data_IF_794359501484
#
_entry.id   IF_794359501484
#
_cell.length_a   1.000
_cell.length_b   1.000
_cell.length_c   1.000
_cell.angle_alpha   90.00
_cell.angle_beta   90.00
_cell.angle_gamma   90.00
#
_symmetry.space_group_name_H-M   'P 1'
#
loop_
_entity.id
_entity.type
_entity.pdbx_description
1 polymer ?
#
# COMPACT_ATOMS: atom_id res chain seq x y z
N UNK A 1 -8.97 25.82 -5.95
CA UNK A 1 -8.56 25.64 -6.59
C UNK A 1 -9.14 25.17 -7.77
N UNK A 2 -8.90 25.34 -9.13
CA UNK A 2 -9.54 24.82 -10.28
C UNK A 2 -8.92 24.11 -10.64
N UNK A 3 -9.61 22.96 -11.62
CA UNK A 3 -8.93 21.58 -12.07
C UNK A 3 -7.30 21.44 -12.55
N UNK A 4 -7.04 23.01 -12.67
CA UNK A 4 -5.37 22.93 -13.50
C UNK A 4 -4.69 22.35 -12.57
N UNK A 5 -4.76 21.86 -11.58
CA UNK A 5 -3.37 21.41 -11.00
C UNK A 5 -2.74 19.71 -10.25
N UNK A 6 -4.07 19.23 -11.27
CA UNK A 6 -3.97 17.55 -10.98
C UNK A 6 -2.60 17.17 -11.83
N UNK A 7 -2.03 15.95 -11.28
CA UNK A 7 -1.01 15.52 -11.76
C UNK A 7 -1.78 14.65 -13.52
N UNK A 8 -0.64 14.96 -14.29
CA UNK A 8 -1.02 14.34 -15.36
C UNK A 8 -1.49 12.85 -15.73
N UNK A 9 -0.70 12.32 -14.66
CA UNK A 9 -0.89 10.54 -14.15
C UNK A 9 -0.43 10.52 -13.27
N UNK A 10 -0.90 8.95 -12.59
CA UNK A 10 -0.47 8.68 -10.82
C UNK A 10 0.01 7.56 -10.92
N UNK A 11 1.12 7.08 -10.24
CA UNK A 11 1.43 5.62 -9.76
C UNK A 11 0.59 4.73 -9.12
N UNK A 12 0.02 3.72 -9.52
CA UNK A 12 -0.52 2.64 -8.37
C UNK A 12 0.07 1.69 -8.22
N UNK A 13 0.21 1.34 -6.56
CA UNK A 13 0.80 0.23 -6.05
C UNK A 13 -0.62 -0.82 -6.14
N UNK A 14 -0.53 -2.00 -6.10
CA UNK A 14 -1.35 -3.24 -6.21
C UNK A 14 -1.19 -3.72 -4.67
N UNK A 15 -1.69 -3.49 -3.86
CA UNK A 15 -1.57 -4.58 -2.46
C UNK A 15 -2.25 -5.32 -2.07
N UNK A 16 -3.25 -5.66 -2.84
CA UNK A 16 -4.04 -6.85 -2.51
C UNK A 16 -3.40 -8.43 -2.23
N UNK A 17 -2.82 -8.59 -3.05
CA UNK A 17 -1.71 -10.63 -2.86
C UNK A 17 -1.03 -10.02 -1.55
N UNK A 18 -0.89 -9.09 -1.17
CA UNK A 18 -0.25 -8.90 0.42
C UNK A 18 -1.08 -8.26 1.43
N UNK A 19 -1.74 -7.32 1.40
CA UNK A 19 -2.06 -6.53 2.66
C UNK A 19 -3.75 -7.07 2.38
N UNK A 20 -4.31 -6.97 1.07
CA UNK A 20 -5.28 -7.90 0.41
C UNK A 20 -5.92 -9.19 1.61
N UNK A 21 -4.85 -10.35 1.39
CA UNK A 21 -5.03 -11.87 2.01
C UNK A 21 -4.98 -11.46 2.69
N UNK A 22 -4.05 -10.51 3.52
CA UNK A 22 -3.79 -11.00 4.79
C UNK A 22 -4.54 -10.86 5.86
N UNK A 23 -5.80 -10.73 5.49
CA UNK A 23 -6.76 -10.35 6.37
C UNK A 23 -8.17 -10.93 5.89
N UNK A 24 -7.80 -12.32 5.29
CA UNK A 24 -8.79 -12.56 4.57
C UNK A 24 -9.38 -13.89 5.42
N UNK A 25 -10.59 -14.33 6.28
CA UNK A 25 -10.97 -15.88 7.09
C UNK A 25 -10.83 -16.31 6.07
N UNK A 26 -10.92 -16.70 4.64
CA UNK A 26 -11.17 -18.00 3.78
C UNK A 26 -9.59 -18.15 3.59
N UNK A 27 -9.12 -19.53 3.68
CA UNK A 27 -7.18 -19.80 2.83
C UNK A 27 -7.27 -19.36 1.51
N UNK A 28 -7.15 -18.46 1.19
CA UNK A 28 -6.80 -18.72 -0.83
C UNK A 28 -5.49 -19.89 -1.02
N UNK A 29 -5.54 -20.36 -1.63
CA UNK A 29 -4.36 -21.46 -1.78
C UNK A 29 -3.45 -20.53 -3.17
N UNK A 30 -2.36 -21.57 -2.67
CA UNK A 30 -1.02 -20.83 -3.48
C UNK A 30 -0.94 -20.74 -4.56
N UNK A 31 -1.89 -21.69 -5.32
CA UNK A 31 -2.43 -21.57 -7.04
C UNK A 31 -3.03 -20.57 -7.49
N UNK A 32 -3.99 -19.94 -6.52
CA UNK A 32 -5.20 -19.10 -6.70
C UNK A 32 -4.24 -17.73 -6.36
N UNK A 33 -3.60 -17.69 -5.69
CA UNK A 33 -2.84 -16.41 -5.36
C UNK A 33 -1.58 -16.21 -6.23
N UNK A 34 -0.90 -17.05 -6.88
CA UNK A 34 -0.23 -16.68 -8.03
C UNK A 34 -1.00 -16.77 -9.11
N UNK A 35 -2.23 -17.33 -9.69
CA UNK A 35 -3.19 -16.81 -10.45
C UNK A 35 -3.64 -15.56 -10.29
N UNK A 36 -3.96 -15.30 -9.58
CA UNK A 36 -5.08 -13.53 -9.04
C UNK A 36 -3.56 -12.92 -9.47
N UNK A 37 -1.96 -12.65 -9.20
CA UNK A 37 -1.22 -12.53 -8.89
C UNK A 37 -0.66 -11.82 -10.83
N UNK A 38 -0.58 -13.17 -11.75
CA UNK A 38 -0.47 -13.43 -12.55
C UNK A 38 -1.58 -12.60 -13.98
N UNK A 39 -2.62 -12.47 -13.20
CA UNK A 39 -4.19 -11.40 -13.96
C UNK A 39 -3.69 -10.30 -13.44
N UNK A 40 -3.39 -9.85 -12.46
CA UNK A 40 -2.78 -8.53 -12.09
C UNK A 40 -1.94 -8.07 -13.22
N UNK A 41 -0.84 -8.24 -13.21
CA UNK A 41 0.48 -8.14 -13.69
C UNK A 41 -0.09 -7.77 -15.16
N UNK A 42 -1.29 -8.69 -16.00
CA UNK A 42 -1.73 -8.45 -17.10
C UNK A 42 -2.45 -7.08 -16.85
N UNK A 43 -2.80 -6.64 -16.70
CA UNK A 43 -3.51 -4.95 -16.51
C UNK A 43 -3.09 -3.97 -16.77
N UNK A 44 -1.59 -4.02 -16.80
CA UNK A 44 -0.52 -2.80 -17.48
C UNK A 44 -0.17 -2.14 -15.71
N UNK A 45 -0.82 -2.89 -14.87
CA UNK A 45 -0.56 -2.19 -12.90
C UNK A 45 1.40 -2.10 -13.28
N UNK A 46 2.23 -1.30 -13.26
CA UNK A 46 3.60 -1.42 -12.52
C UNK A 46 4.50 -1.97 -11.28
N UNK A 47 3.92 -1.79 -10.34
CA UNK A 47 3.87 -1.91 -8.99
C UNK A 47 2.82 -3.03 -7.63
N UNK A 48 3.36 -4.18 -7.74
CA UNK A 48 2.39 -5.24 -7.15
C UNK A 48 3.15 -5.71 -5.93
N UNK A 49 2.38 -5.76 -4.70
CA UNK A 49 3.15 -5.88 -3.43
C UNK A 49 2.74 -7.53 -3.28
N UNK A 50 3.48 -8.56 -3.56
CA UNK A 50 2.97 -10.22 -3.79
C UNK A 50 2.92 -10.89 -2.41
N UNK A 51 4.07 -10.35 -1.77
CA UNK A 51 3.73 -11.30 0.18
C UNK A 51 4.83 -10.83 1.13
N UNK A 52 4.89 -11.36 2.11
CA UNK A 52 5.32 -10.90 3.34
C UNK A 52 6.10 -12.03 3.70
N UNK A 53 7.51 -11.77 4.50
CA UNK A 53 8.68 -12.56 5.07
C UNK A 53 8.32 -12.64 6.62
N UNK A 54 6.84 -12.67 7.28
CA UNK A 54 6.55 -12.72 8.39
C UNK A 54 6.28 -13.65 8.57
N UNK A 55 6.12 -13.88 10.13
CA UNK A 55 6.40 -15.40 10.89
C UNK A 55 4.99 -16.65 9.90
N UNK A 56 5.18 -17.63 9.50
CA UNK A 56 3.94 -17.83 9.24
C UNK A 56 3.14 -18.34 10.34
N UNK A 57 3.42 -18.58 11.94
CA UNK A 57 2.66 -18.76 13.05
C UNK A 57 1.71 -17.50 13.52
N UNK A 58 2.06 -15.93 12.49
CA UNK A 58 1.63 -14.86 13.40
C UNK A 58 0.70 -14.37 11.84
N UNK A 59 0.79 -14.63 10.80
CA UNK A 59 0.12 -14.81 9.58
C UNK A 59 0.47 -16.36 8.81
N UNK A 60 -0.72 -16.79 9.09
CA UNK A 60 -0.61 -18.00 8.03
C UNK A 60 -0.72 -17.87 6.44
N UNK A 61 -1.87 -16.93 6.41
CA UNK A 61 -1.97 -16.62 4.66
C UNK A 61 -0.79 -16.15 4.11
N UNK A 62 -0.10 -16.03 4.62
CA UNK A 62 1.25 -15.32 3.88
C UNK A 62 2.77 -16.53 4.25
N UNK A 63 2.07 -17.45 4.73
CA UNK A 63 3.10 -18.83 4.88
C UNK A 63 3.62 -19.44 3.48
N UNK A 64 3.00 -19.27 2.20
CA UNK A 64 3.51 -19.56 0.79
C UNK A 64 4.44 -18.52 0.58
N UNK A 65 4.63 -17.54 0.67
CA UNK A 65 5.63 -16.65 0.45
C UNK A 65 6.89 -16.98 -1.21
N UNK A 66 7.60 -18.52 -0.68
CA UNK A 66 7.84 -18.89 -1.21
C UNK A 66 8.09 -19.34 -2.59
N UNK A 67 6.81 -20.37 -2.43
CA UNK A 67 5.82 -20.67 -3.52
C UNK A 67 5.24 -20.17 -4.27
N UNK A 68 4.79 -18.47 -3.63
CA UNK A 68 3.86 -17.79 -4.47
C UNK A 68 5.41 -17.05 -5.67
N UNK A 69 6.19 -16.51 -4.84
CA UNK A 69 7.32 -15.80 -5.47
C UNK A 69 7.89 -16.78 -6.80
N UNK A 70 8.00 -18.11 -6.38
CA UNK A 70 8.54 -18.80 -7.35
C UNK A 70 7.27 -18.98 -8.51
N UNK A 71 6.39 -19.21 -8.51
CA UNK A 71 5.21 -19.73 -9.11
C UNK A 71 4.29 -18.16 -10.34
N UNK A 72 4.55 -17.46 -10.25
CA UNK A 72 4.28 -16.37 -10.98
C UNK A 72 5.17 -16.07 -12.09
N UNK A 73 4.49 -15.35 -13.08
CA UNK A 73 5.45 -15.29 -13.83
C UNK A 73 6.36 -14.02 -14.61
N UNK A 74 5.82 -12.90 -13.73
CA UNK A 74 7.20 -11.76 -13.49
C UNK A 74 7.08 -11.38 -15.18
N UNK A 75 6.48 -11.27 -15.93
CA UNK A 75 6.51 -10.10 -16.99
C UNK A 75 7.34 -8.76 -16.65
N UNK A 76 8.34 -8.55 -18.14
CA UNK A 76 8.96 -7.14 -18.05
C UNK A 76 7.97 -5.97 -17.87
N UNK A 77 8.54 -4.92 -16.77
CA UNK A 77 8.13 -4.16 -16.87
C UNK A 77 6.77 -3.52 -15.66
N UNK A 78 6.35 -4.84 -14.60
CA UNK A 78 6.51 -4.79 -14.03
C UNK A 78 7.34 -5.53 -12.89
N UNK A 79 7.40 -4.25 -11.52
CA UNK A 79 7.45 -4.45 -10.01
C UNK A 79 7.57 -5.18 -8.74
N UNK A 80 7.86 -5.82 -8.30
CA UNK A 80 7.35 -6.87 -7.45
C UNK A 80 7.99 -6.47 -5.88
N UNK A 81 7.05 -6.09 -5.30
CA UNK A 81 7.58 -5.72 -3.87
C UNK A 81 7.26 -6.86 -2.48
N UNK A 82 8.17 -6.65 -1.74
CA UNK A 82 7.61 -8.04 -0.47
C UNK A 82 8.07 -7.38 0.65
N UNK A 83 6.89 -7.58 1.87
CA UNK A 83 7.15 -6.72 2.88
C UNK A 83 7.97 -7.88 3.94
N UNK A 84 8.79 -6.69 4.79
CA UNK A 84 10.17 -7.23 5.34
C UNK A 84 9.93 -6.39 7.02
N UNK A 85 9.40 -8.09 7.86
CA UNK A 85 9.26 -7.21 9.13
C UNK A 85 10.41 -6.80 9.98
N UNK A 86 11.55 -7.34 9.46
CA UNK A 86 13.10 -7.20 10.30
C UNK A 86 14.44 -7.39 10.13
N UNK A 87 15.32 -7.39 10.32
CA UNK A 87 16.52 -8.16 9.54
C UNK A 87 16.55 -9.48 9.10
N UNK A 88 16.07 -10.14 10.23
CA UNK A 88 15.76 -11.75 9.83
C UNK A 88 15.23 -12.18 8.90
N UNK A 89 13.58 -11.58 8.85
CA UNK A 89 12.89 -11.29 7.67
C UNK A 89 13.64 -11.05 6.21
N UNK A 90 14.62 -10.06 5.78
CA UNK A 90 14.95 -9.40 5.03
C UNK A 90 16.17 -10.39 4.83
N UNK A 91 17.01 -11.15 5.83
CA UNK A 91 18.06 -12.35 5.46
C UNK A 91 17.16 -13.52 4.49
N UNK A 92 15.94 -13.99 5.19
CA UNK A 92 15.31 -14.86 4.75
C UNK A 92 14.86 -14.68 2.90
N UNK A 93 14.00 -12.96 2.81
CA UNK A 93 14.18 -12.30 1.50
C UNK A 93 14.96 -12.79 0.51
N UNK A 94 16.24 -12.23 0.95
CA UNK A 94 17.62 -12.09 0.21
C UNK A 94 17.63 -13.62 -0.59
N UNK A 95 17.49 -15.04 0.12
CA UNK A 95 17.21 -16.59 -0.10
C UNK A 95 16.83 -16.29 -1.68
N UNK A 96 15.82 -15.49 -1.97
CA UNK A 96 14.96 -15.71 -3.28
C UNK A 96 15.32 -14.27 -3.93
N UNK A 97 16.20 -13.32 -3.88
CA UNK A 97 16.97 -12.05 -4.13
C UNK A 97 16.32 -11.36 -5.82
N UNK A 98 16.75 -12.74 -6.64
CA UNK A 98 16.35 -12.53 -8.24
C UNK A 98 14.59 -12.82 -8.28
N UNK A 99 13.57 -12.77 -7.28
CA UNK A 99 12.32 -13.16 -7.62
C UNK A 99 11.72 -12.11 -7.24
N UNK A 100 12.33 -10.38 -6.90
CA UNK A 100 11.30 -9.20 -6.47
C UNK A 100 12.46 -8.35 -6.51
N UNK A 101 11.82 -7.01 -6.86
CA UNK A 101 12.41 -6.06 -7.09
C UNK A 101 12.57 -4.91 -6.19
N UNK A 102 11.56 -5.09 -5.06
CA UNK A 102 11.25 -4.03 -4.15
C UNK A 102 11.17 -4.39 -2.58
N UNK A 103 11.52 -4.03 -1.85
CA UNK A 103 11.10 -4.32 -0.04
C UNK A 103 10.77 -3.10 0.26
N UNK A 104 9.06 -3.36 1.12
CA UNK A 104 8.64 -2.65 1.99
C UNK A 104 8.88 -2.92 3.81
N UNK A 105 9.29 -1.62 4.56
CA UNK A 105 9.72 -2.21 5.66
C UNK A 105 8.35 -0.75 6.27
N UNK A 106 8.02 -1.37 7.74
CA UNK A 106 7.10 -0.81 8.24
C UNK A 106 6.94 -0.44 9.79
N UNK A 107 6.33 0.59 10.53
CA UNK A 107 6.12 0.75 11.69
C UNK A 107 5.04 1.68 11.69
N UNK A 108 4.82 1.89 12.80
CA UNK A 108 3.40 3.02 13.19
C UNK A 108 4.16 4.29 14.25
N UNK A 109 3.25 5.23 13.58
CA UNK A 109 3.80 6.94 14.11
C UNK A 109 3.43 6.85 15.65
N UNK A 110 2.09 5.77 16.04
CA UNK A 110 1.43 5.78 17.30
C UNK A 110 2.88 4.60 18.32
N UNK A 111 3.02 5.05 19.82
CA UNK A 111 3.72 4.39 20.53
C UNK A 111 2.37 2.95 20.68
N UNK A 112 1.40 3.39 21.43
CA UNK A 112 0.50 2.26 21.56
C UNK A 112 0.54 1.11 20.63
N UNK A 113 0.20 1.79 19.14
CA UNK A 113 0.17 0.87 18.42
C UNK A 113 1.01 -0.08 17.86
N UNK A 114 2.16 0.70 17.37
CA UNK A 114 3.42 0.14 17.42
C UNK A 114 4.10 -0.77 18.15
N UNK A 115 3.60 -0.89 19.66
CA UNK A 115 4.02 -1.96 20.53
C UNK A 115 3.17 -3.00 20.93
N UNK A 116 1.80 -2.61 20.11
CA UNK A 116 1.03 -4.18 19.86
C UNK A 116 1.30 -4.80 18.78
N UNK A 117 1.11 -3.99 17.71
CA UNK A 117 1.77 -4.37 16.33
C UNK A 117 2.88 -5.40 16.23
N UNK A 118 4.35 -5.07 16.74
CA UNK A 118 5.30 -5.23 16.43
C UNK A 118 6.62 -5.52 17.84
N UNK A 119 5.92 -5.19 19.20
CA UNK A 119 6.04 -5.60 20.38
C UNK A 119 7.57 -4.38 20.81
N UNK A 120 7.55 -3.19 20.01
CA UNK A 120 8.35 -2.34 20.14
C UNK A 120 7.81 -1.45 20.01
N UNK A 121 8.73 -0.31 20.98
CA UNK A 121 8.67 1.14 20.80
C UNK A 121 8.87 1.66 19.70
N UNK A 122 8.29 2.85 19.05
CA UNK A 122 8.52 3.58 17.88
C UNK A 122 9.85 4.04 17.36
N UNK A 123 10.58 4.23 18.85
CA UNK A 123 12.08 4.53 18.49
C UNK A 123 13.25 3.01 18.41
N UNK A 124 12.48 2.01 19.51
CA UNK A 124 13.44 0.85 19.25
C UNK A 124 12.95 0.26 16.97
N UNK A 125 11.86 0.49 16.90
CA UNK A 125 11.63 0.21 15.38
C UNK A 125 12.39 0.75 14.33
N UNK A 126 12.40 1.86 14.80
CA UNK A 126 13.38 2.92 13.76
C UNK A 126 14.31 2.84 13.72
N UNK A 127 15.09 2.75 14.72
CA UNK A 127 16.46 2.68 15.02
C UNK A 127 16.84 1.15 14.47
N UNK A 128 16.07 0.18 14.63
CA UNK A 128 16.24 -1.27 13.21
C UNK A 128 16.18 -1.02 12.32
N UNK A 129 15.30 -0.50 11.97
CA UNK A 129 15.05 -0.43 10.59
C UNK A 129 16.36 0.42 9.71
N UNK A 130 16.78 1.49 10.21
CA UNK A 130 17.93 2.15 10.02
C UNK A 130 19.07 1.23 10.20
N UNK A 131 19.64 0.34 10.61
CA UNK A 131 20.15 -1.03 10.60
C UNK A 131 20.08 -1.70 9.28
N UNK A 132 18.68 -2.14 8.94
CA UNK A 132 18.37 -3.18 8.20
C UNK A 132 18.27 -2.65 6.72
N UNK A 133 17.36 -1.34 6.48
CA UNK A 133 17.28 -0.85 5.01
C UNK A 133 18.45 -0.68 4.75
N UNK A 134 19.67 0.11 4.77
CA UNK A 134 21.35 0.10 3.87
C UNK A 134 21.33 -1.39 3.58
N UNK A 135 21.22 -2.27 4.19
CA UNK A 135 21.16 -4.11 3.68
C UNK A 135 20.33 -4.50 2.08
N UNK A 136 19.28 -3.60 2.64
CA UNK A 136 18.38 -3.98 1.27
C UNK A 136 18.70 -3.52 0.48
N UNK A 137 19.21 -2.00 0.17
CA UNK A 137 20.06 -0.95 -1.02
C UNK A 137 20.85 -1.71 -1.14
N UNK A 138 21.83 -2.29 -0.81
CA UNK A 138 23.28 -2.64 -0.52
C UNK A 138 23.10 -3.39 -1.82
N UNK A 139 21.79 -4.59 -1.37
CA UNK A 139 21.45 -5.83 -2.19
C UNK A 139 21.13 -5.43 -3.20
N UNK A 140 20.95 -3.91 -3.62
CA UNK A 140 19.92 -3.70 -5.07
C UNK A 140 18.46 -3.18 -5.42
N UNK A 141 18.19 -3.62 -3.99
CA UNK A 141 16.71 -3.20 -3.76
C UNK A 141 16.17 -1.94 -3.44
N UNK A 142 14.61 -1.56 -3.93
CA UNK A 142 14.28 -0.41 -3.79
C UNK A 142 13.70 -0.48 -2.60
N UNK A 143 13.64 0.48 -1.74
CA UNK A 143 13.16 0.12 -0.62
C UNK A 143 12.35 1.65 -0.30
N UNK A 144 11.21 1.48 0.19
CA UNK A 144 10.02 1.67 1.03
C UNK A 144 10.29 1.80 2.67
N UNK A 145 9.56 2.80 3.07
CA UNK A 145 9.25 2.86 4.49
C UNK A 145 7.76 3.56 4.85
N UNK A 146 7.03 2.39 5.25
CA UNK A 146 5.19 2.65 5.61
C UNK A 146 5.12 2.91 7.15
N UNK A 147 4.55 4.13 7.19
CA UNK A 147 4.74 4.67 7.77
C UNK A 147 3.04 4.57 8.93
N UNK A 148 2.26 3.27 9.30
CA UNK A 148 1.33 2.89 10.01
C UNK A 148 0.69 3.96 11.05
N UNK A 149 -0.49 4.62 11.07
CA UNK A 149 -1.21 5.47 11.65
C UNK A 149 -0.91 6.61 11.83
N UNK A 150 -0.82 7.24 10.51
CA UNK A 150 -0.18 8.63 9.95
C UNK A 150 -1.14 9.89 10.53
N UNK A 151 -2.19 9.82 10.31
CA UNK A 151 -3.63 10.46 10.66
C UNK A 151 -4.47 9.98 11.34
N UNK A 152 -4.01 9.26 12.40
CA UNK A 152 -4.81 8.97 13.87
C UNK A 152 -4.28 7.69 13.85
N UNK A 153 -4.84 7.38 15.53
CA UNK A 153 -4.26 5.74 15.93
C UNK A 153 -5.96 6.01 16.87
N UNK A 154 -6.49 4.06 16.22
CA UNK A 154 -7.70 3.61 17.55
C UNK A 154 -7.62 3.52 18.53
N UNK A 155 -5.75 3.87 18.86
CA UNK A 155 -5.55 3.10 20.69
C UNK A 155 -5.37 5.13 21.41
N UNK A 156 -4.68 6.07 20.46
CA UNK A 156 -4.52 7.32 21.18
C UNK A 156 -5.07 8.39 20.93
N UNK A 157 -5.79 8.06 19.31
CA UNK A 157 -6.85 9.25 19.02
C UNK A 157 -5.24 10.12 18.17
N UNK A 158 -5.51 11.37 17.88
CA UNK A 158 -4.93 12.15 17.14
C UNK A 158 -3.30 12.21 17.63
N UNK A 159 -2.80 11.70 16.69
CA UNK A 159 -0.95 11.86 16.09
C UNK A 159 -0.46 12.97 15.20
N UNK A 160 -0.15 13.36 16.27
CA UNK A 160 0.93 14.72 15.53
C UNK A 160 1.93 14.88 14.36
N UNK A 161 1.34 16.05 13.47
CA UNK A 161 1.98 15.25 12.33
C UNK A 161 3.52 15.62 12.13
N UNK A 162 4.31 15.87 13.32
CA UNK A 162 5.92 16.27 13.53
C UNK A 162 6.32 14.77 13.88
N UNK A 163 5.38 13.59 14.27
CA UNK A 163 5.58 12.66 14.70
C UNK A 163 6.05 11.96 13.36
N UNK A 164 5.46 11.56 12.96
CA UNK A 164 4.90 11.20 11.61
C UNK A 164 6.81 11.95 10.89
N UNK A 165 6.68 12.91 10.86
CA UNK A 165 7.62 13.47 9.78
C UNK A 165 8.60 12.96 10.23
N UNK A 166 9.15 13.05 11.53
CA UNK A 166 10.30 12.89 12.31
C UNK A 166 10.84 11.06 12.01
N UNK A 167 9.56 10.22 11.65
CA UNK A 167 10.10 9.09 11.50
C UNK A 167 9.94 9.04 9.49
N UNK A 168 9.37 9.64 9.17
CA UNK A 168 9.58 9.67 7.75
C UNK A 168 10.51 10.25 7.33
N UNK A 169 11.61 11.30 7.82
CA UNK A 169 12.48 11.91 7.32
C UNK A 169 14.24 10.82 7.33
N UNK A 170 13.69 9.74 8.58
CA UNK A 170 14.77 9.30 9.42
C UNK A 170 15.04 7.92 8.38
N UNK A 171 13.17 7.38 7.90
CA UNK A 171 13.66 6.32 7.10
C UNK A 171 13.99 6.77 5.72
N UNK A 172 13.71 8.17 5.43
CA UNK A 172 14.46 8.41 3.50
C UNK A 172 16.31 8.65 3.96
N UNK A 173 16.18 9.41 5.08
CA UNK A 173 17.92 9.33 5.33
C UNK A 173 18.42 7.73 5.58
N UNK A 174 17.85 6.46 6.01
CA UNK A 174 18.26 5.25 5.60
C UNK A 174 18.35 5.06 4.37
N UNK A 175 17.73 5.13 3.67
CA UNK A 175 17.91 4.46 2.20
C UNK A 175 16.47 4.53 1.89
N UNK A 176 15.79 4.70 2.34
CA UNK A 176 14.15 4.26 1.47
C UNK A 176 14.27 6.07 0.49
N UNK A 177 13.47 5.50 -0.91
CA UNK A 177 13.58 6.02 -1.96
C UNK A 177 11.97 6.51 -1.98
N UNK A 178 11.18 5.99 -1.23
CA UNK A 178 9.98 6.40 -1.31
C UNK A 178 9.37 6.16 0.86
N UNK A 179 8.59 6.78 0.84
CA UNK A 179 7.81 6.64 2.47
C UNK A 179 5.86 6.71 1.86
N UNK A 180 5.59 5.47 2.48
CA UNK A 180 3.98 5.79 2.25
C UNK A 180 3.70 5.80 3.89
N UNK A 181 2.34 6.81 3.77
CA UNK A 181 1.66 7.65 4.99
C UNK A 181 0.23 6.68 4.97
N UNK A 182 0.12 5.77 6.16
CA UNK A 182 -1.19 4.84 5.89
C UNK A 182 -2.12 5.23 6.79
N UNK A 183 -2.91 5.97 6.74
CA UNK A 183 -4.25 5.74 7.25
C UNK A 183 -5.55 4.22 7.54
N UNK A 184 -3.99 3.82 8.09
CA UNK A 184 -4.54 2.40 8.86
C UNK A 184 -5.65 1.92 8.91
N UNK A 185 -6.55 2.59 9.88
CA UNK A 185 -7.97 2.47 10.17
C UNK A 185 -9.03 3.59 10.08
N UNK A 186 -8.95 4.08 8.55
CA UNK A 186 -9.93 5.09 7.59
C UNK A 186 -10.14 5.76 8.18
N UNK A 187 -9.93 6.84 9.20
CA UNK A 187 -9.62 7.67 10.36
C UNK A 187 -9.49 9.74 9.63
N UNK A 188 -8.75 9.50 8.33
CA UNK A 188 -8.10 10.72 7.81
C UNK A 188 -9.43 11.46 7.11
N UNK A 189 -9.76 12.64 7.15
CA UNK A 189 -10.59 13.19 6.47
C UNK A 189 -9.97 14.23 5.14
N UNK A 190 -10.76 14.80 4.37
CA UNK A 190 -9.91 15.66 3.60
C UNK A 190 -9.12 16.60 3.49
N UNK A 191 -9.69 18.05 4.47
CA UNK A 191 -9.02 18.90 5.54
C UNK A 191 -7.64 18.13 5.96
N UNK A 192 -7.64 17.64 6.85
CA UNK A 192 -6.85 16.51 7.39
C UNK A 192 -5.69 16.64 6.58
N UNK A 193 -5.72 15.97 4.83
CA UNK A 193 -4.99 15.19 4.40
C UNK A 193 -4.32 16.30 3.71
N UNK A 194 -5.56 17.12 3.21
CA UNK A 194 -4.51 18.32 2.66
C UNK A 194 -3.45 18.67 3.73
N UNK A 195 -3.73 19.43 4.50
CA UNK A 195 -2.74 20.05 5.39
C UNK A 195 -1.47 19.06 5.66
N UNK A 196 -1.42 17.62 5.80
CA UNK A 196 -0.44 16.68 6.27
C UNK A 196 0.29 16.93 4.94
N UNK A 197 -0.12 16.91 3.35
CA UNK A 197 0.49 16.50 2.53
C UNK A 197 1.52 16.98 2.37
N UNK A 198 0.81 18.79 1.97
CA UNK A 198 1.20 20.65 2.33
C UNK A 198 2.77 20.59 3.19
N UNK A 199 2.60 20.19 4.14
CA UNK A 199 3.56 20.18 5.34
C UNK A 199 4.92 19.22 5.05
N UNK A 200 4.19 17.51 4.81
CA UNK A 200 5.25 16.57 4.38
C UNK A 200 6.13 17.13 3.37
N UNK A 201 5.62 17.69 1.80
CA UNK A 201 6.23 17.97 0.98
C UNK A 201 7.02 19.35 1.19
N UNK A 202 6.70 20.45 1.97
CA UNK A 202 7.39 21.36 2.35
C UNK A 202 8.73 21.01 3.10
N UNK A 203 8.57 20.16 4.00
CA UNK A 203 9.32 19.83 5.23
C UNK A 203 10.29 18.35 4.38
N UNK A 204 10.23 17.57 3.28
CA UNK A 204 10.78 16.77 2.56
C UNK A 204 11.51 18.35 1.35
N UNK A 205 11.27 18.84 1.17
CA UNK A 205 12.04 19.89 0.17
C UNK A 205 13.25 21.15 1.38
N UNK A 206 12.71 21.27 2.11
CA UNK A 206 13.72 21.78 3.06
C UNK A 206 14.95 20.96 3.28
N UNK A 207 14.81 19.47 3.53
CA UNK A 207 15.82 18.89 4.32
C UNK A 207 16.22 17.92 3.06
N UNK A 208 16.09 18.87 1.64
CA UNK A 208 17.02 18.45 0.52
C UNK A 208 16.40 16.86 -0.21
N UNK A 209 15.24 16.16 0.74
CA UNK A 209 14.71 14.85 0.02
C UNK A 209 13.39 15.10 -0.63
N UNK A 210 13.12 16.09 -1.66
CA UNK A 210 12.45 16.20 -2.72
C UNK A 210 11.84 15.27 -3.45
N UNK A 211 13.20 14.61 -4.08
CA UNK A 211 12.86 13.21 -4.89
C UNK A 211 12.54 12.00 -4.24
N UNK A 212 12.67 11.81 -3.01
CA UNK A 212 12.00 10.57 -1.95
C UNK A 212 10.42 11.05 -2.86
N UNK A 213 9.97 9.65 -3.37
CA UNK A 213 8.40 9.48 -4.04
C UNK A 213 7.19 9.35 -1.85
N UNK A 214 6.54 10.16 -2.31
CA UNK A 214 5.49 9.99 -1.22
C UNK A 214 4.28 9.46 -1.98
N UNK A 215 3.94 8.42 -0.81
CA UNK A 215 2.95 7.58 -1.27
C UNK A 215 1.67 7.07 -0.02
N UNK A 216 0.43 7.64 -0.64
CA UNK A 216 -0.49 7.77 0.13
C UNK A 216 -0.99 6.31 0.09
N UNK A 217 -1.60 5.80 1.32
CA UNK A 217 -2.45 4.60 1.47
C UNK A 217 -3.73 5.16 2.32
N UNK A 218 -4.35 4.81 2.13
CA UNK A 218 -5.57 4.98 2.32
C UNK A 218 -6.70 3.32 2.00
N UNK A 219 -7.10 3.61 3.63
CA UNK A 219 -8.45 2.55 4.11
C UNK A 219 -9.98 3.11 3.99
N UNK A 220 -10.95 2.85 2.96
CA UNK A 220 -12.07 3.75 3.50
C UNK A 220 -13.22 2.84 4.32
N UNK A 221 -12.46 2.79 5.34
CA UNK A 221 -13.30 2.34 6.66
C UNK A 221 -14.52 3.12 7.18
N UNK A 222 -14.49 4.59 6.78
CA UNK A 222 -15.45 5.39 7.48
C UNK A 222 -16.21 5.84 5.93
N UNK A 223 -15.94 5.73 4.82
CA UNK A 223 -16.09 6.48 3.37
C UNK A 223 -15.39 7.40 3.16
N UNK A 224 -14.34 7.41 2.85
CA UNK A 224 -13.13 8.87 3.23
C UNK A 224 -12.13 8.50 2.50
N UNK A 225 -12.00 7.41 1.58
CA UNK A 225 -10.78 6.91 0.99
C UNK A 225 -10.43 7.55 -0.60
N UNK A 226 -11.53 7.58 -1.16
CA UNK A 226 -11.48 8.18 -2.47
C UNK A 226 -11.22 9.94 -2.38
N UNK A 227 -12.33 10.07 -1.09
CA UNK A 227 -12.33 11.64 -0.95
C UNK A 227 -10.69 12.33 -0.39
N UNK A 228 -10.14 11.42 0.45
CA UNK A 228 -8.76 11.57 0.45
C UNK A 228 -7.60 11.62 -0.42
N UNK A 229 -7.99 10.70 -1.63
CA UNK A 229 -6.74 10.68 -2.43
C UNK A 229 -7.55 11.60 -3.46
N UNK A 230 -8.37 12.29 -3.28
CA UNK A 230 -8.90 13.45 -4.38
C UNK A 230 -7.77 14.79 -3.84
N UNK A 231 -7.78 14.87 -2.19
CA UNK A 231 -7.46 15.27 -1.52
C UNK A 231 -5.65 15.96 -1.42
N UNK A 232 -5.11 14.70 -1.89
CA UNK A 232 -3.87 14.41 -1.53
C UNK A 232 -3.46 14.35 -3.56
N UNK A 233 -4.30 14.47 -4.23
CA UNK A 233 -3.95 14.79 -5.43
C UNK A 233 -3.67 16.54 -5.91
N UNK A 234 -4.98 16.82 -5.14
CA UNK A 234 -4.66 18.50 -4.78
C UNK A 234 -3.44 19.15 -4.93
N UNK A 235 -3.22 18.37 -3.68
CA UNK A 235 -1.63 18.43 -3.10
C UNK A 235 -0.54 18.17 -4.01
N UNK A 236 -0.38 17.21 -5.25
CA UNK A 236 0.25 17.12 -5.97
C UNK A 236 0.79 15.98 -5.97
N UNK A 237 0.37 14.90 -4.45
CA UNK A 237 0.78 14.09 -4.33
C UNK A 237 0.16 12.78 -5.64
N UNK A 238 0.73 11.76 -6.23
CA UNK A 238 0.72 11.21 -7.58
C UNK A 238 1.33 9.94 -7.29
N UNK A 239 1.16 9.41 -5.94
CA UNK A 239 1.86 8.00 -5.95
C UNK A 239 0.45 7.27 -4.71
N UNK A 240 -0.10 6.17 -5.27
CA UNK A 240 -1.21 5.66 -4.49
C UNK A 240 -0.93 4.40 -4.34
N UNK A 241 -1.24 3.78 -3.06
CA UNK A 241 -1.40 2.14 -2.62
C UNK A 241 -3.13 1.81 -2.81
N UNK A 242 -3.41 0.90 -2.97
CA UNK A 242 -4.81 0.10 -3.26
C UNK A 242 -4.75 -1.02 -3.62
N UNK A 243 -5.87 -2.12 -3.27
CA UNK A 243 -6.41 -3.30 -3.05
C UNK A 243 -7.34 -3.30 -4.03
N UNK A 244 -7.13 -4.37 -4.88
CA UNK A 244 -8.34 -5.01 -6.26
C UNK A 244 -9.40 -5.57 -5.08
N UNK A 245 -11.08 -5.13 -5.80
CA UNK A 245 -12.08 -5.75 -5.09
C UNK A 245 -12.14 -4.92 -3.38
N UNK A 246 -11.40 -3.98 -3.32
CA UNK A 246 -11.47 -3.53 -1.97
C UNK A 246 -11.08 -4.82 -0.72
N UNK A 247 -9.74 -5.79 -1.23
CA UNK A 247 -9.98 -6.79 0.21
C UNK A 247 -8.68 -5.71 0.93
N UNK A 248 -8.52 -7.06 1.61
CA UNK A 248 -8.25 -6.12 2.91
C UNK A 248 -8.80 -5.45 4.10
N UNK A 249 -8.39 -4.85 5.29
CA UNK A 249 -9.11 -4.47 6.31
C UNK A 249 -8.31 -4.75 7.97
N UNK A 250 -8.22 -3.56 8.70
CA UNK A 250 -7.44 -3.37 10.14
C UNK A 250 -8.61 -4.25 10.62
N UNK A 251 -8.05 -5.52 11.55
CA UNK A 251 -9.23 -6.16 12.14
C UNK A 251 -10.00 -5.75 13.24
N UNK A 252 -9.71 -4.21 13.63
CA UNK A 252 -10.37 -2.96 14.36
C UNK A 252 -10.48 -1.89 13.78
N UNK A 253 -11.70 -1.25 13.51
CA UNK A 253 -12.80 -1.87 14.65
C UNK A 253 -13.54 -2.95 13.43
N UNK A 254 -14.02 -4.16 14.44
CA UNK A 254 -14.54 -5.28 13.96
C UNK A 254 -16.09 -4.80 12.90
N UNK A 255 -15.66 -5.24 11.63
CA UNK A 255 -16.56 -4.75 10.27
C UNK A 255 -16.42 -3.61 9.34
N UNK A 256 -14.73 -3.02 9.96
CA UNK A 256 -14.31 -1.91 8.75
C UNK A 256 -13.98 -2.57 7.71
N UNK A 257 -14.20 -1.72 6.69
CA UNK A 257 -13.97 -2.21 5.15
C UNK A 257 -11.76 -1.67 5.22
N UNK A 258 -11.74 -2.56 4.60
CA UNK A 258 -9.76 -1.98 4.11
C UNK A 258 -9.96 -0.89 3.52
N UNK A 259 -9.01 -1.24 2.48
CA UNK A 259 -7.73 -0.84 1.61
C UNK A 259 -9.21 -0.15 0.53
N UNK A 260 -8.65 0.81 -0.12
CA UNK A 260 -9.35 2.09 -1.26
C UNK A 260 -9.51 0.33 -2.17
N UNK A 261 -10.98 0.65 -3.03
CA UNK A 261 -10.46 -0.76 -4.11
C UNK A 261 -9.71 0.04 -5.28
N UNK A 262 -8.83 -0.64 -6.20
CA UNK A 262 -8.09 -0.35 -7.18
C UNK A 262 -8.96 0.18 -8.21
N UNK A 263 -10.33 -0.74 -8.75
CA UNK A 263 -11.41 0.01 -9.68
C UNK A 263 -11.48 0.72 -9.42
N UNK A 264 -12.17 1.49 -8.33
CA UNK A 264 -12.93 2.29 -8.00
C UNK A 264 -12.18 3.80 -7.69
N UNK A 265 -10.98 3.38 -7.26
CA UNK A 265 -9.73 4.47 -7.67
C UNK A 265 -9.58 4.95 -9.11
N UNK A 266 -9.27 3.54 -10.33
CA UNK A 266 -8.44 3.77 -11.27
C UNK A 266 -9.99 4.48 -12.02
N UNK A 267 -11.30 3.94 -12.37
CA UNK A 267 -12.36 4.50 -12.48
C UNK A 267 -12.71 6.27 -12.23
N UNK A 268 -12.24 6.51 -11.07
CA UNK A 268 -12.51 7.82 -10.74
C UNK A 268 -11.18 8.68 -11.55
N UNK A 269 -9.86 8.31 -11.16
CA UNK A 269 -8.75 8.99 -11.89
C UNK A 269 -9.19 9.22 -12.99
N UNK A 270 -9.52 8.20 -14.27
CA UNK A 270 -9.73 8.52 -15.45
C UNK A 270 -11.04 9.16 -16.03
N UNK A 271 -11.49 8.92 -15.26
CA UNK A 271 -13.02 10.14 -15.56
C UNK A 271 -12.68 11.21 -15.33
N UNK A 272 -11.50 11.63 -14.19
CA UNK A 272 -11.27 12.51 -14.06
C UNK A 272 -10.41 13.43 -15.02
N UNK A 273 -9.53 12.65 -15.74
CA UNK A 273 -9.07 12.65 -16.60
C UNK A 273 -7.19 12.84 -16.05
N UNK A 274 -7.54 11.88 -14.99
CA UNK A 274 -5.80 11.58 -14.51
C UNK A 274 -5.18 10.08 -15.08
N UNK A 275 -4.20 9.86 -16.03
CA UNK A 275 -3.65 8.96 -16.45
C UNK A 275 -3.77 7.41 -15.75
N UNK A 276 -3.84 6.34 -15.58
CA UNK A 276 -3.16 5.48 -14.78
C UNK A 276 -2.43 4.28 -15.57
N UNK A 277 -2.54 4.09 -16.79
CA UNK A 277 -2.01 3.19 -17.68
C UNK A 277 -2.49 2.11 -17.46
N UNK A 278 -3.76 1.93 -16.35
CA UNK A 278 -4.15 0.35 -16.20
C UNK A 278 -5.16 0.65 -16.91
N UNK A 279 -5.38 -1.07 -17.69
CA UNK A 279 -6.45 -2.19 -18.02
C UNK A 279 -7.94 -2.43 -17.12
N UNK A 280 -7.99 -0.65 -17.18
CA UNK A 280 -9.55 -1.09 -15.83
C UNK A 280 -10.40 -2.69 -16.14
N UNK A 281 -11.10 -2.85 -17.48
CA UNK A 281 -12.11 -4.45 -17.74
C UNK A 281 -10.81 -5.51 -17.50
N UNK A 282 -9.82 -5.89 -17.69
CA UNK A 282 -8.77 -6.55 -17.13
C UNK A 282 -8.44 -6.29 -15.53
N UNK A 283 -8.69 -5.50 -14.76
CA UNK A 283 -8.30 -5.46 -13.45
C UNK A 283 -10.36 -5.64 -12.87
N UNK A 284 -11.03 -5.59 -13.10
CA UNK A 284 -12.55 -6.11 -13.08
C UNK A 284 -11.72 -7.49 -13.27
N UNK A 285 -11.99 -8.20 -14.28
CA UNK A 285 -12.03 -9.39 -14.47
C UNK A 285 -11.11 -10.23 -13.25
N UNK A 286 -9.61 -9.39 -12.73
CA UNK A 286 -9.17 -10.32 -11.70
C UNK A 286 -9.66 -10.12 -10.36
N UNK A 287 -10.59 -8.91 -9.80
CA UNK A 287 -11.52 -9.08 -8.77
C UNK A 287 -12.76 -9.69 -8.97
N UNK A 288 -13.15 -10.21 -10.15
CA UNK A 288 -14.13 -11.00 -10.40
C UNK A 288 -13.88 -12.63 -9.87
N UNK A 289 -12.77 -12.41 -10.32
CA UNK A 289 -11.78 -14.00 -9.88
C UNK A 289 -11.80 -14.49 -8.49
N UNK A 290 -11.34 -13.26 -8.11
CA UNK A 290 -11.37 -13.06 -6.29
C UNK A 290 -12.39 -13.22 -5.62
N UNK A 291 -13.35 -12.59 -6.60
CA UNK A 291 -14.88 -12.56 -5.40
C UNK A 291 -15.27 -13.89 -6.13
N UNK A 292 -14.92 -14.81 -6.56
CA UNK A 292 -15.71 -16.38 -7.11
C UNK A 292 -14.53 -17.24 -6.04
N UNK A 293 -13.46 -16.91 -6.05
CA UNK A 293 -12.45 -17.70 -4.84
C UNK A 293 -13.01 -17.47 -3.72
N UNK A 294 -13.02 -16.37 -3.25
CA UNK A 294 -13.91 -16.13 -1.57
C UNK A 294 -15.02 -16.58 -1.17
N UNK A 295 -16.01 -16.88 -2.80
CA UNK A 295 -17.10 -17.30 -2.33
C UNK A 295 -18.16 -16.05 -2.08
N UNK A 296 -17.60 -15.15 -1.54
CA UNK A 296 -18.31 -13.83 -1.32
C UNK A 296 -18.76 -12.67 -1.80
N UNK A 297 -19.62 -11.45 -2.06
CA UNK A 297 -19.01 -10.46 -3.01
C UNK A 297 -18.27 -9.27 -2.39
N UNK A 298 -17.45 -8.76 -3.08
CA UNK A 298 -16.63 -7.93 -3.04
C UNK A 298 -16.97 -6.58 -2.53
N UNK A 299 -15.98 -5.34 -2.18
CA UNK A 299 -16.74 -4.58 -1.84
C UNK A 299 -16.51 -3.03 -3.19
N UNK A 300 -15.88 -3.50 -4.07
CA UNK A 300 -15.53 -2.43 -5.05
C UNK A 300 -16.86 -2.27 -5.75
N UNK A 301 -17.61 -0.99 -6.09
CA UNK A 301 -18.37 -0.34 -6.62
C UNK A 301 -18.17 -0.59 -8.31
N UNK A 302 -17.59 -0.17 -8.86
CA UNK A 302 -16.95 -0.27 -9.97
C UNK A 302 -17.09 -2.11 -10.46
N UNK A 303 -16.73 -2.60 -9.86
CA UNK A 303 -16.78 -4.30 -9.95
C UNK A 303 -18.34 -4.52 -9.78
N UNK A 304 -19.19 -4.27 -9.37
CA UNK A 304 -20.53 -4.25 -9.25
C UNK A 304 -21.35 -3.43 -10.49
N UNK A 305 -20.75 -2.18 -10.64
CA UNK A 305 -21.74 -1.44 -11.58
C UNK A 305 -21.25 -1.66 -12.81
N UNK A 306 -19.95 -2.32 -13.49
CA UNK A 306 -19.19 -1.60 -14.70
C UNK A 306 -18.44 -0.53 -14.59
N UNK A 307 -17.74 -0.48 -15.44
CA UNK A 307 -17.33 1.17 -15.95
C UNK A 307 -18.17 2.24 -15.83
N UNK A 308 -18.10 3.13 -16.31
CA UNK A 308 -18.64 4.56 -16.85
C UNK A 308 -18.86 4.35 -18.55
N UNK A 309 -20.05 4.33 -18.79
CA UNK A 309 -19.89 4.46 -20.29
C UNK A 309 -20.94 5.46 -21.13
N UNK A 310 -20.30 6.62 -21.36
CA UNK A 310 -20.57 7.52 -21.92
C UNK A 310 -21.16 7.54 -23.22
N UNK A 311 -21.31 6.92 -24.13
CA UNK A 311 -21.38 6.70 -25.89
C UNK A 311 -22.55 5.53 -25.57
N UNK A 312 -23.49 5.20 -25.13
CA UNK A 312 -25.06 4.27 -25.29
C UNK A 312 -25.57 5.54 -26.02
#
# INVERSE_FOLDING_TARGET
MTPENLPESVRIREVGPRDGFQNEPEVISTEDKVRLINLLAGTGLKRIEVTSFVRPDVIPQLSDAVEVLNGIDRPDGVSYSVLIPNRRGLENALELRDRFDETNFFLSASETHNKKNVNRTVEESITGLEETIPVAVEAGLRCEGVISTSFGCPYEGDVPVENVLAIALRLARAGCVEVGFGDTTGMANPVQVRRFFAEVRERFAAEGLGEVELTAHFHDTRGQGLANVLSALEEGIDSFESSFGELGGCPVPAGATGNIASEDLISMLEEMGVGTGIDLPKLIEASAEAQKILGRPLGSHVLKAGPVDWHR
#
